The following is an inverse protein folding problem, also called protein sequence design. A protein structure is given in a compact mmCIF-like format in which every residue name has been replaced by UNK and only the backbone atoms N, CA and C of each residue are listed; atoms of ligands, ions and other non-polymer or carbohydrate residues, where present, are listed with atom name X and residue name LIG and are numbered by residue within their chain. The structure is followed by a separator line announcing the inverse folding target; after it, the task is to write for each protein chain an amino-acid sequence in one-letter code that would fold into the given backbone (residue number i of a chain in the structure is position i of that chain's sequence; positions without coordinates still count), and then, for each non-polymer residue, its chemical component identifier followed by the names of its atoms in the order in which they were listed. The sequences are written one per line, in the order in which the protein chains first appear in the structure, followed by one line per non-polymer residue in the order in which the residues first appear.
data_IF_242339528176
#
_entry.id   IF_242339528176
#
_cell.length_a   1.000
_cell.length_b   1.000
_cell.length_c   1.000
_cell.angle_alpha   90.00
_cell.angle_beta   90.00
_cell.angle_gamma   90.00
#
_symmetry.space_group_name_H-M   'P 1'
#
loop_
_entity.id
_entity.type
_entity.pdbx_description
1 polymer ?
#
# COMPACT_ATOMS: atom_id res chain seq x y z
N UNK A 1 -33.04 -52.29 -36.63
CA UNK A 1 -33.12 -50.50 -36.03
C UNK A 1 -33.71 -51.09 -34.43
N UNK A 2 -32.58 -50.98 -33.45
CA UNK A 2 -31.91 -51.58 -32.01
C UNK A 2 -32.80 -50.17 -31.45
N UNK A 3 -33.61 -50.78 -30.44
CA UNK A 3 -34.94 -49.49 -29.35
C UNK A 3 -33.75 -50.30 -28.11
N UNK A 4 -33.19 -49.56 -27.91
CA UNK A 4 -32.47 -49.48 -26.10
C UNK A 4 -33.70 -48.85 -25.31
N UNK A 5 -33.76 -50.06 -24.39
CA UNK A 5 -35.08 -49.25 -23.03
C UNK A 5 -33.71 -49.20 -21.99
N UNK A 6 -33.40 -48.42 -21.33
CA UNK A 6 -32.61 -47.79 -20.82
C UNK A 6 -33.27 -47.20 -19.11
N UNK A 7 -33.42 -47.89 -18.15
CA UNK A 7 -33.90 -46.87 -17.26
C UNK A 7 -32.96 -45.80 -16.28
N UNK A 8 -31.74 -45.63 -17.40
CA UNK A 8 -30.83 -44.29 -16.72
C UNK A 8 -31.49 -42.96 -17.56
N UNK A 9 -32.13 -41.97 -16.89
CA UNK A 9 -32.63 -41.00 -17.10
C UNK A 9 -33.59 -40.71 -18.43
N UNK A 10 -34.88 -40.47 -18.38
CA UNK A 10 -35.40 -40.21 -19.23
C UNK A 10 -34.99 -38.33 -19.54
N UNK A 11 -35.18 -37.87 -20.98
CA UNK A 11 -34.53 -36.71 -21.70
C UNK A 11 -36.08 -35.72 -21.12
N UNK A 12 -36.44 -35.38 -19.82
CA UNK A 12 -37.23 -34.32 -19.77
C UNK A 12 -36.12 -33.45 -19.57
N UNK A 13 -35.79 -32.62 -20.52
CA UNK A 13 -35.04 -31.42 -20.85
C UNK A 13 -34.29 -30.83 -19.88
N UNK A 14 -32.74 -31.46 -19.47
CA UNK A 14 -31.82 -30.84 -18.21
C UNK A 14 -31.80 -29.47 -18.86
N UNK A 15 -32.62 -28.16 -18.43
CA UNK A 15 -32.28 -27.14 -18.57
C UNK A 15 -30.96 -26.89 -17.72
N UNK A 16 -29.62 -26.24 -18.61
CA UNK A 16 -28.36 -26.58 -18.01
C UNK A 16 -28.20 -25.31 -16.67
N UNK A 17 -27.77 -26.47 -15.47
CA UNK A 17 -27.53 -25.71 -14.60
C UNK A 17 -27.17 -24.04 -14.42
N UNK A 18 -26.13 -23.70 -15.26
CA UNK A 18 -25.93 -22.55 -16.00
C UNK A 18 -27.19 -22.19 -16.40
N UNK A 19 -27.89 -22.41 -16.51
CA UNK A 19 -29.16 -21.57 -17.54
C UNK A 19 -29.69 -21.14 -16.37
N UNK A 20 -29.97 -21.64 -15.47
CA UNK A 20 -30.68 -21.33 -13.85
C UNK A 20 -30.33 -20.33 -13.21
N UNK A 21 -28.98 -20.42 -13.19
CA UNK A 21 -27.65 -19.56 -12.48
C UNK A 21 -28.01 -18.46 -13.17
N UNK A 22 -28.00 -18.41 -14.69
CA UNK A 22 -28.05 -17.11 -15.36
C UNK A 22 -28.81 -16.50 -14.99
N UNK A 23 -29.87 -16.94 -14.82
CA UNK A 23 -31.78 -16.53 -14.86
C UNK A 23 -31.85 -15.88 -13.49
N UNK A 24 -31.32 -16.53 -12.56
CA UNK A 24 -31.37 -16.39 -11.00
C UNK A 24 -30.38 -14.63 -10.89
N UNK A 25 -29.24 -14.56 -11.81
CA UNK A 25 -28.76 -13.50 -11.79
C UNK A 25 -29.12 -12.29 -12.99
N UNK A 26 -29.76 -13.06 -13.44
CA UNK A 26 -30.42 -11.84 -14.06
C UNK A 26 -31.66 -10.97 -13.45
N UNK A 27 -32.11 -12.12 -12.70
CA UNK A 27 -33.37 -11.43 -11.61
C UNK A 27 -33.09 -10.64 -10.50
N UNK A 28 -31.94 -10.97 -9.65
CA UNK A 28 -31.21 -10.43 -9.01
C UNK A 28 -30.63 -8.99 -9.60
N UNK A 29 -29.94 -8.78 -10.55
CA UNK A 29 -29.17 -7.31 -11.36
C UNK A 29 -30.75 -6.81 -11.45
N UNK A 30 -31.66 -7.42 -11.96
CA UNK A 30 -32.85 -6.50 -12.28
C UNK A 30 -33.48 -5.65 -11.19
N UNK A 31 -33.75 -6.45 -9.83
CA UNK A 31 -34.17 -6.26 -8.38
C UNK A 31 -33.08 -5.23 -7.95
N UNK A 32 -32.03 -5.26 -7.94
CA UNK A 32 -30.66 -4.34 -7.65
C UNK A 32 -31.04 -2.94 -8.42
N UNK A 33 -30.97 -3.13 -9.62
CA UNK A 33 -31.12 -2.43 -10.23
C UNK A 33 -32.70 -0.90 -9.89
N UNK A 34 -33.74 -2.06 -9.90
CA UNK A 34 -34.63 -1.33 -9.27
C UNK A 34 -34.65 -0.41 -7.30
N UNK A 35 -34.26 -1.08 -7.07
CA UNK A 35 -34.10 -0.64 -5.48
C UNK A 35 -33.16 -0.05 -5.64
N UNK A 36 -32.31 0.51 -6.57
CA UNK A 36 -31.41 2.01 -6.79
C UNK A 36 -31.89 2.61 -7.54
N UNK A 37 -32.81 2.22 -7.84
CA UNK A 37 -33.54 3.89 -9.07
C UNK A 37 -34.98 4.22 -8.15
N UNK A 38 -35.30 3.15 -6.97
CA UNK A 38 -36.42 3.59 -5.94
C UNK A 38 -35.23 4.60 -5.03
N UNK A 39 -34.01 4.19 -4.60
CA UNK A 39 -33.50 4.97 -3.77
C UNK A 39 -32.94 6.08 -3.82
N UNK A 40 -32.36 6.01 -5.59
CA UNK A 40 -32.25 7.91 -6.13
C UNK A 40 -34.11 8.50 -6.30
N UNK A 41 -34.91 8.22 -6.62
CA UNK A 41 -35.94 8.74 -6.67
C UNK A 41 -36.31 9.55 -4.98
N UNK A 42 -36.30 8.37 -4.02
CA UNK A 42 -36.43 8.63 -2.80
C UNK A 42 -35.49 10.10 -2.11
N UNK A 43 -34.29 10.19 -3.60
CA UNK A 43 -33.43 11.33 -2.59
C UNK A 43 -33.90 12.60 -2.98
N UNK A 44 -35.13 12.32 -3.74
CA UNK A 44 -35.70 14.03 -3.90
C UNK A 44 -35.55 14.27 -5.49
N UNK A 45 -35.93 13.78 -6.67
CA UNK A 45 -36.15 14.20 -7.94
C UNK A 45 -37.07 15.82 -7.94
N UNK A 46 -36.51 16.63 -7.67
CA UNK A 46 -37.77 18.49 -7.77
C UNK A 46 -36.54 19.00 -8.21
N UNK A 47 -34.94 19.30 -8.49
CA UNK A 47 -34.64 20.37 -8.70
C UNK A 47 -33.37 19.45 -10.04
N UNK A 48 -33.32 18.78 -9.90
CA UNK A 48 -32.05 17.93 -10.91
C UNK A 48 -32.57 17.27 -11.99
N UNK A 49 -32.58 17.88 -13.06
CA UNK A 49 -33.00 16.78 -14.48
C UNK A 49 -31.98 15.91 -14.71
N UNK A 50 -32.10 14.79 -13.87
CA UNK A 50 -31.09 13.45 -14.21
C UNK A 50 -31.94 13.17 -15.59
N UNK A 51 -30.58 12.55 -16.13
CA UNK A 51 -30.92 12.19 -17.28
C UNK A 51 -31.52 10.39 -17.02
N UNK A 52 -31.47 10.08 -16.38
CA UNK A 52 -32.05 8.32 -15.66
C UNK A 52 -33.61 9.16 -15.24
N UNK A 53 -34.32 7.92 -16.04
CA UNK A 53 -35.63 8.23 -16.66
C UNK A 53 -36.25 6.85 -15.79
N UNK A 54 -35.35 5.93 -15.71
CA UNK A 54 -36.06 4.51 -15.90
C UNK A 54 -34.80 3.72 -15.38
N UNK A 55 -35.52 2.80 -14.64
CA UNK A 55 -34.96 1.41 -14.07
C UNK A 55 -33.65 0.69 -15.14
N UNK A 56 -34.14 0.90 -16.31
CA UNK A 56 -33.06 0.21 -17.43
C UNK A 56 -31.87 0.92 -18.31
N UNK A 57 -31.95 2.51 -17.67
CA UNK A 57 -31.07 3.69 -17.96
C UNK A 57 -29.86 2.93 -17.18
N UNK A 58 -29.73 2.55 -15.81
CA UNK A 58 -29.03 2.10 -14.82
C UNK A 58 -28.27 0.96 -15.88
N UNK A 59 -29.32 0.05 -16.02
CA UNK A 59 -28.64 -1.43 -16.83
C UNK A 59 -27.61 -1.35 -18.05
N UNK A 60 -27.91 0.05 -18.33
CA UNK A 60 -27.22 0.08 -19.85
C UNK A 60 -25.79 0.96 -19.18
N UNK A 61 -25.99 2.03 -18.23
CA UNK A 61 -25.09 3.05 -17.91
C UNK A 61 -24.22 1.86 -17.27
N UNK A 62 -24.33 0.71 -16.81
CA UNK A 62 -23.35 -0.14 -16.06
C UNK A 62 -22.88 -1.06 -16.84
N UNK A 63 -23.46 -1.03 -18.07
CA UNK A 63 -23.19 -2.30 -18.93
C UNK A 63 -23.49 -3.72 -18.46
N UNK A 64 -24.67 -3.79 -17.68
CA UNK A 64 -24.73 -5.00 -16.92
C UNK A 64 -24.38 -6.61 -17.60
N UNK A 65 -24.70 -6.73 -19.16
CA UNK A 65 -24.78 -7.55 -19.85
C UNK A 65 -23.49 -7.36 -21.10
N UNK A 66 -22.35 -6.80 -20.68
CA UNK A 66 -21.53 -6.47 -21.21
C UNK A 66 -20.65 -7.96 -22.13
N UNK A 67 -20.90 -8.53 -22.83
CA UNK A 67 -20.86 -10.06 -23.18
C UNK A 67 -19.89 -9.45 -24.25
N UNK A 68 -18.46 -8.90 -24.30
CA UNK A 68 -17.30 -8.97 -25.17
C UNK A 68 -16.23 -9.74 -24.77
N UNK A 69 -15.59 -10.43 -26.10
CA UNK A 69 -14.66 -11.53 -25.56
C UNK A 69 -13.38 -11.05 -24.68
N UNK A 70 -12.93 -9.77 -24.43
CA UNK A 70 -12.25 -9.37 -23.96
C UNK A 70 -12.29 -9.44 -22.52
N UNK A 71 -14.01 -9.14 -22.14
CA UNK A 71 -14.04 -9.21 -20.73
C UNK A 71 -13.68 -10.71 -19.97
N UNK A 72 -14.31 -11.48 -20.80
CA UNK A 72 -13.68 -13.04 -20.43
C UNK A 72 -12.52 -13.58 -20.46
N UNK A 73 -11.11 -12.38 -20.93
CA UNK A 73 -9.98 -13.18 -20.78
C UNK A 73 -8.85 -12.68 -19.43
N UNK A 74 -10.03 -11.91 -18.43
CA UNK A 74 -9.18 -11.05 -17.24
C UNK A 74 -9.62 -12.16 -15.97
N UNK A 75 -8.99 -12.95 -15.77
CA UNK A 75 -9.35 -13.82 -14.70
C UNK A 75 -8.17 -12.88 -13.36
N UNK A 76 -8.56 -11.95 -12.95
CA UNK A 76 -8.12 -11.29 -11.78
C UNK A 76 -8.41 -12.22 -11.08
N UNK A 77 -7.47 -13.02 -10.30
CA UNK A 77 -7.30 -13.28 -9.13
C UNK A 77 -7.03 -12.15 -7.94
N UNK A 78 -7.96 -11.54 -7.54
CA UNK A 78 -7.78 -10.63 -6.80
C UNK A 78 -7.34 -11.38 -5.53
N UNK A 79 -6.67 -11.65 -4.87
CA UNK A 79 -6.29 -11.91 -3.23
C UNK A 79 -6.31 -10.44 -3.03
N UNK A 80 -7.54 -9.86 -2.75
CA UNK A 80 -7.96 -8.65 -2.20
C UNK A 80 -7.48 -8.45 -0.66
N UNK A 81 -6.82 -8.29 -0.32
CA UNK A 81 -6.65 -8.06 1.46
C UNK A 81 -7.72 -7.31 1.76
N UNK A 82 -9.07 -7.74 2.46
CA UNK A 82 -9.86 -7.51 3.53
C UNK A 82 -9.53 -6.21 4.27
N UNK A 83 -9.33 -5.14 3.64
CA UNK A 83 -9.09 -3.98 4.70
C UNK A 83 -9.67 -2.62 4.65
N UNK A 84 -9.55 -2.15 5.28
CA UNK A 84 -10.84 -0.61 5.53
C UNK A 84 -10.07 0.34 6.02
N UNK A 85 -10.00 1.35 5.60
CA UNK A 85 -9.30 2.91 6.15
C UNK A 85 -9.56 2.64 7.36
N UNK A 86 -8.14 3.29 8.45
CA UNK A 86 -8.30 3.45 9.39
C UNK A 86 -9.43 4.39 10.31
N UNK A 87 -9.81 5.31 9.50
CA UNK A 87 -11.27 6.25 10.57
C UNK A 87 -11.84 5.34 10.56
N UNK A 88 -12.74 4.54 9.29
CA UNK A 88 -13.72 3.93 9.32
C UNK A 88 -13.06 2.86 10.50
N UNK A 89 -12.25 1.88 10.22
CA UNK A 89 -12.33 1.03 11.14
C UNK A 89 -11.99 1.53 12.95
N UNK A 90 -11.73 2.89 12.88
CA UNK A 90 -11.68 3.40 14.49
C UNK A 90 -13.09 3.52 14.55
N UNK A 91 -13.78 4.15 13.85
CA UNK A 91 -15.25 4.78 13.96
C UNK A 91 -16.41 3.04 14.14
N UNK A 92 -16.03 2.47 13.53
CA UNK A 92 -16.46 0.96 13.90
C UNK A 92 -16.30 0.22 14.80
N UNK A 93 -14.92 0.83 15.25
CA UNK A 93 -14.60 -0.30 16.32
C UNK A 93 -13.78 -1.32 16.25
N UNK A 94 -13.59 -1.52 14.79
CA UNK A 94 -12.70 -3.19 14.35
C UNK A 94 -11.30 -2.92 14.10
N UNK A 95 -10.53 -1.88 14.52
CA UNK A 95 -9.09 -1.42 14.22
C UNK A 95 -8.70 -2.66 13.69
N UNK A 96 -8.58 -3.82 14.01
CA UNK A 96 -7.85 -5.02 13.43
C UNK A 96 -8.27 -5.20 11.88
N UNK A 97 -9.64 -4.74 11.19
CA UNK A 97 -9.24 -4.37 9.70
C UNK A 97 -8.77 -3.12 9.17
N UNK A 98 -8.16 -2.07 10.13
CA UNK A 98 -7.50 -0.91 9.43
C UNK A 98 -6.63 -1.76 8.63
N UNK A 99 -6.40 -0.91 7.49
CA UNK A 99 -5.13 -1.43 6.52
C UNK A 99 -3.37 -1.55 6.80
N UNK A 100 -3.51 -0.59 7.80
CA UNK A 100 -1.90 -0.79 8.70
C UNK A 100 -1.78 -1.74 9.19
N UNK A 101 -2.48 -2.61 9.71
CA UNK A 101 -2.73 -3.36 10.68
C UNK A 101 -2.94 -4.99 10.13
N UNK A 102 -3.78 -4.79 8.62
CA UNK A 102 -3.59 -5.88 7.78
C UNK A 102 -2.20 -6.39 7.51
N UNK A 103 -1.90 -5.03 6.99
CA UNK A 103 -0.32 -5.02 6.13
C UNK A 103 0.83 -5.59 7.17
N UNK A 104 0.66 -5.72 8.63
CA UNK A 104 1.46 -5.60 9.46
C UNK A 104 1.41 -7.30 9.58
N UNK A 105 0.22 -7.74 9.58
CA UNK A 105 -0.16 -9.19 9.68
C UNK A 105 0.40 -9.86 8.79
N UNK A 106 -0.01 -9.09 7.37
CA UNK A 106 0.39 -10.07 6.02
C UNK A 106 2.01 -10.29 6.46
N UNK A 107 2.80 -9.33 6.97
CA UNK A 107 4.12 -9.17 6.64
C UNK A 107 4.68 -10.58 7.95
N UNK A 108 4.19 -10.13 9.02
CA UNK A 108 4.23 -11.61 9.73
C UNK A 108 4.32 -12.76 8.99
N UNK A 109 3.21 -12.77 8.80
CA UNK A 109 2.76 -14.38 8.08
C UNK A 109 3.87 -14.66 7.25
N UNK A 110 3.94 -13.48 6.43
CA UNK A 110 5.21 -13.82 5.30
C UNK A 110 6.48 -14.10 5.65
N UNK A 111 7.14 -13.03 6.22
CA UNK A 111 8.13 -14.16 7.38
C UNK A 111 8.34 -15.14 8.59
N UNK A 112 7.05 -15.44 8.37
CA UNK A 112 7.10 -16.70 9.29
C UNK A 112 6.97 -17.86 7.97
N UNK A 113 6.06 -17.65 7.13
CA UNK A 113 6.53 -18.03 5.57
C UNK A 113 7.61 -18.61 5.51
N UNK A 114 8.98 -17.76 5.50
CA UNK A 114 9.87 -17.67 4.85
C UNK A 114 10.75 -18.00 5.89
N UNK A 115 10.34 -18.16 7.14
CA UNK A 115 11.92 -18.75 8.18
C UNK A 115 11.05 -20.35 8.59
N UNK A 116 10.04 -21.03 7.91
CA UNK A 116 9.51 -22.44 7.87
C UNK A 116 10.40 -23.33 7.23
N UNK A 117 10.32 -24.54 7.94
CA UNK A 117 11.30 -25.38 6.94
C UNK A 117 10.50 -25.91 5.74
N UNK A 118 10.64 -25.93 4.53
CA UNK A 118 9.63 -26.36 3.24
C UNK A 118 9.63 -27.74 3.69
N UNK A 119 8.33 -27.88 4.17
CA UNK A 119 7.53 -29.69 4.02
C UNK A 119 7.44 -30.22 2.61
N UNK A 120 8.81 -31.05 2.27
CA UNK A 120 9.17 -31.32 1.08
C UNK A 120 8.50 -32.97 1.18
N UNK A 121 8.72 -33.83 2.41
CA UNK A 121 8.26 -34.92 2.28
C UNK A 121 6.98 -35.62 3.09
N UNK A 122 6.14 -35.94 2.37
CA UNK A 122 4.74 -36.51 3.64
C UNK A 122 4.54 -38.41 3.33
N UNK A 123 4.43 -39.19 4.40
CA UNK A 123 4.70 -40.30 4.17
C UNK A 123 5.17 -40.97 3.42
N UNK A 124 6.66 -40.33 3.78
CA UNK A 124 7.96 -41.54 3.03
C UNK A 124 7.78 -40.60 1.76
N UNK A 125 7.22 -39.88 0.83
CA UNK A 125 6.99 -40.22 -0.89
C UNK A 125 6.82 -38.40 -0.79
N UNK A 126 7.37 -37.94 -1.98
CA UNK A 126 7.23 -36.65 -2.38
C UNK A 126 7.30 -35.99 -3.57
N UNK A 127 6.07 -34.88 -3.77
CA UNK A 127 5.52 -34.37 -4.35
C UNK A 127 6.63 -34.01 -6.13
N UNK A 128 6.39 -33.86 -7.26
CA UNK A 128 7.12 -33.27 -8.16
C UNK A 128 7.24 -31.49 -8.10
N UNK A 129 8.13 -31.51 -7.85
CA UNK A 129 9.34 -30.09 -8.13
C UNK A 129 8.31 -28.97 -8.30
N UNK A 130 7.11 -28.98 -9.44
CA UNK A 130 6.22 -28.39 -9.52
C UNK A 130 4.78 -28.04 -8.78
N UNK A 131 4.68 -28.93 -7.87
CA UNK A 131 3.31 -29.01 -7.17
C UNK A 131 3.83 -28.68 -5.94
N UNK A 132 5.43 -29.07 -5.36
CA UNK A 132 5.54 -28.39 -3.97
C UNK A 132 5.76 -27.01 -4.06
N UNK A 133 5.21 -26.98 -2.70
CA UNK A 133 4.99 -25.82 -2.07
C UNK A 133 6.74 -25.06 -1.51
N UNK A 134 7.33 -24.46 -1.89
CA UNK A 134 8.48 -23.81 -1.59
C UNK A 134 8.37 -22.36 -0.72
N UNK A 135 8.69 -21.76 0.55
CA UNK A 135 8.68 -21.07 0.71
C UNK A 135 9.71 -20.31 0.33
N UNK A 136 9.24 -18.90 -0.42
CA UNK A 136 9.84 -17.94 -1.04
C UNK A 136 11.23 -17.38 -0.05
N UNK A 137 12.22 -17.03 -0.73
CA UNK A 137 13.25 -16.58 0.28
C UNK A 137 13.75 -14.93 -0.06
N UNK A 138 12.55 -14.51 -0.14
CA UNK A 138 12.66 -12.57 -0.22
C UNK A 138 13.26 -11.77 0.51
N UNK A 139 13.72 -12.18 2.02
CA UNK A 139 14.72 -11.86 3.16
C UNK A 139 13.48 -10.63 3.86
N UNK A 140 12.17 -11.18 3.12
CA UNK A 140 11.25 -9.67 3.58
C UNK A 140 11.11 -9.17 5.43
N UNK A 141 12.18 -10.06 5.78
CA UNK A 141 12.04 -9.12 7.64
C UNK A 141 13.03 -8.50 7.29
N UNK A 142 14.09 -8.58 6.96
CA UNK A 142 15.43 -7.71 6.67
C UNK A 142 14.76 -6.38 6.13
N UNK A 143 13.59 -6.66 4.66
CA UNK A 143 13.25 -4.94 4.16
C UNK A 143 12.53 -4.60 4.67
N UNK A 144 11.66 -5.25 5.40
CA UNK A 144 10.10 -4.34 6.11
C UNK A 144 10.66 -3.89 7.48
N UNK A 145 11.65 -4.58 8.17
CA UNK A 145 11.95 -4.45 9.65
C UNK A 145 13.40 -3.73 9.70
N UNK A 146 14.04 -3.77 9.07
CA UNK A 146 15.38 -2.53 8.80
C UNK A 146 14.95 -1.72 8.34
N UNK A 147 15.06 -0.82 9.77
CA UNK A 147 14.99 0.65 10.10
C UNK A 147 16.39 0.99 9.77
N UNK A 148 17.07 1.12 8.59
CA UNK A 148 18.54 1.25 9.17
C UNK A 148 19.04 2.87 9.28
N UNK A 149 18.66 3.10 10.81
CA UNK A 149 19.01 4.14 11.64
C UNK A 149 20.87 4.37 11.09
N UNK A 150 21.07 5.48 10.46
CA UNK A 150 22.58 5.92 10.20
C UNK A 150 23.19 6.13 11.75
N UNK A 151 23.98 5.66 11.70
CA UNK A 151 24.42 5.46 12.60
C UNK A 151 25.55 6.64 13.33
N UNK A 152 25.38 8.01 12.88
CA UNK A 152 25.55 9.06 13.28
C UNK A 152 23.95 9.74 13.98
N UNK A 153 23.23 9.18 13.98
CA UNK A 153 21.40 9.17 14.53
C UNK A 153 21.39 8.57 15.52
N UNK A 154 21.98 6.97 15.25
CA UNK A 154 22.18 6.12 16.53
C UNK A 154 23.04 6.10 17.72
N UNK A 155 24.39 7.07 17.15
CA UNK A 155 25.44 7.75 17.93
C UNK A 155 24.98 8.84 18.67
N UNK A 156 23.72 9.59 18.00
CA UNK A 156 23.52 11.11 18.55
C UNK A 156 24.58 11.76 18.58
N UNK A 157 25.08 11.39 17.59
CA UNK A 157 26.83 12.06 17.18
C UNK A 157 26.40 13.72 16.90
N UNK A 158 25.78 13.81 15.45
CA UNK A 158 25.33 14.69 15.31
C UNK A 158 24.52 16.21 15.86
N UNK A 159 23.82 15.60 17.18
CA UNK A 159 23.42 16.54 17.99
C UNK A 159 24.75 16.91 18.86
N UNK A 160 25.27 15.63 19.76
CA UNK A 160 26.49 15.98 20.61
C UNK A 160 27.76 16.80 19.83
N UNK A 161 28.41 16.51 18.67
CA UNK A 161 28.70 17.55 18.26
C UNK A 161 28.59 18.81 18.04
N UNK A 162 26.98 19.18 17.59
CA UNK A 162 26.62 20.55 17.65
C UNK A 162 27.10 21.06 18.70
N UNK A 163 26.83 20.56 20.13
CA UNK A 163 26.41 21.19 21.34
C UNK A 163 27.56 21.61 21.73
N UNK A 164 29.21 21.52 21.10
CA UNK A 164 30.13 22.16 21.51
C UNK A 164 30.10 23.48 21.55
N UNK A 165 29.85 24.31 20.97
CA UNK A 165 29.82 25.68 20.24
C UNK A 165 29.09 26.52 21.80
N UNK A 166 27.99 25.82 22.20
CA UNK A 166 27.38 26.85 23.41
C UNK A 166 28.16 27.30 24.52
N UNK A 167 27.47 28.04 25.20
CA UNK A 167 28.16 28.66 26.13
C UNK A 167 28.23 27.75 27.44
N UNK A 168 27.03 27.42 28.04
CA UNK A 168 26.73 25.76 29.01
C UNK A 168 28.13 24.80 29.10
N UNK A 169 27.98 24.66 27.61
CA UNK A 169 28.30 23.56 27.41
C UNK A 169 30.15 23.63 27.98
N UNK A 170 31.20 25.40 26.96
CA UNK A 170 32.10 25.31 27.65
C UNK A 170 32.11 25.74 29.44
N UNK A 171 31.25 26.37 29.42
CA UNK A 171 31.27 26.89 31.17
C UNK A 171 31.74 25.01 31.59
N UNK A 172 30.49 24.15 31.18
CA UNK A 172 30.62 22.62 32.10
C UNK A 172 32.02 22.60 31.95
N UNK A 173 32.33 22.09 31.31
CA UNK A 173 33.84 22.06 30.35
C UNK A 173 35.05 22.33 31.59
N UNK A 174 35.17 24.37 31.51
CA UNK A 174 35.23 24.38 32.11
C UNK A 174 35.61 24.01 33.87
N UNK A 175 34.50 23.87 34.43
CA UNK A 175 33.78 23.13 35.98
C UNK A 175 34.35 21.91 35.62
N UNK A 176 34.09 21.21 34.97
CA UNK A 176 34.90 19.84 35.27
C UNK A 176 36.43 19.32 35.20
N UNK A 177 37.93 20.44 34.19
CA UNK A 177 39.06 20.64 34.34
C UNK A 177 38.90 21.68 36.31
N UNK A 178 38.07 21.93 36.32
CA UNK A 178 38.56 21.95 37.71
C UNK A 178 38.47 21.17 38.88
N UNK A 179 37.90 19.80 38.51
CA UNK A 179 37.25 18.63 39.24
C UNK A 179 37.97 17.77 38.91
N UNK A 180 39.17 16.98 38.35
CA UNK A 180 39.82 15.75 37.94
C UNK A 180 39.46 14.69 38.42
N UNK A 181 38.67 14.61 39.44
CA UNK A 181 37.63 13.34 40.25
C UNK A 181 36.64 12.77 39.28
N UNK A 182 36.27 13.23 38.98
CA UNK A 182 35.04 13.25 37.85
C UNK A 182 35.63 12.84 36.30
N UNK A 183 35.06 12.04 35.69
CA UNK A 183 35.33 11.22 34.17
C UNK A 183 34.66 12.65 33.21
N UNK A 184 35.49 12.76 32.13
CA UNK A 184 35.49 13.66 31.47
C UNK A 184 35.04 12.96 29.85
N UNK A 185 33.78 13.35 29.92
CA UNK A 185 32.83 12.42 28.27
C UNK A 185 33.44 12.85 26.93
N UNK A 186 33.82 11.62 26.30
CA UNK A 186 34.60 11.85 25.02
C UNK A 186 34.50 12.76 24.30
N UNK A 187 32.88 13.32 24.54
CA UNK A 187 32.22 14.20 23.26
C UNK A 187 33.30 15.61 23.74
N UNK A 188 33.78 16.04 25.11
CA UNK A 188 34.10 17.12 25.80
C UNK A 188 35.72 17.01 25.09
N UNK A 189 36.59 15.99 25.49
CA UNK A 189 37.96 15.36 25.06
C UNK A 189 38.26 15.96 23.83
N UNK A 190 37.38 16.42 23.07
CA UNK A 190 37.51 16.77 21.47
C UNK A 190 38.10 18.19 21.08
N UNK A 191 37.28 18.90 22.66
CA UNK A 191 37.21 20.44 22.26
C UNK A 191 38.77 20.93 22.56
N UNK A 192 39.97 19.95 23.01
CA UNK A 192 41.06 20.19 23.27
C UNK A 192 41.93 20.24 22.24
N UNK A 193 41.69 19.79 21.01
CA UNK A 193 42.13 19.47 20.01
C UNK A 193 42.15 20.72 19.34
N UNK A 194 42.95 21.27 19.00
CA UNK A 194 43.09 22.80 18.24
C UNK A 194 42.64 22.62 16.79
N UNK A 195 41.59 22.67 16.56
CA UNK A 195 41.53 23.09 14.79
C UNK A 195 40.60 22.31 14.03
N UNK A 196 39.29 22.47 14.44
CA UNK A 196 38.01 23.03 12.43
C UNK A 196 37.03 23.71 13.12
N UNK A 197 37.18 24.74 12.66
CA UNK A 197 36.10 25.77 12.15
C UNK A 197 35.05 25.16 11.50
N UNK A 198 34.16 23.86 12.00
CA UNK A 198 33.13 23.75 10.76
C UNK A 198 32.13 24.60 10.65
N UNK A 199 31.71 24.68 9.08
CA UNK A 199 31.08 25.75 8.84
C UNK A 199 29.43 25.15 9.63
N UNK A 200 28.48 26.72 9.57
CA UNK A 200 27.01 25.50 10.65
C UNK A 200 26.36 24.79 9.37
N UNK A 201 25.82 23.77 10.10
CA UNK A 201 24.56 22.65 9.12
C UNK A 201 24.19 23.74 8.93
N UNK A 202 23.82 23.51 7.30
CA UNK A 202 23.05 23.81 6.17
C UNK A 202 22.15 22.70 6.04
N UNK A 203 21.06 22.81 6.66
CA UNK A 203 19.91 21.45 6.30
C UNK A 203 19.75 21.64 4.81
N UNK A 204 20.31 20.60 4.17
CA UNK A 204 19.95 20.26 2.64
C UNK A 204 18.04 20.16 2.65
N UNK A 205 17.69 21.58 2.45
CA UNK A 205 16.15 21.41 1.54
C UNK A 205 15.95 20.23 0.58
N UNK A 206 16.80 19.58 0.15
CA UNK A 206 16.13 19.03 -1.35
C UNK A 206 16.96 16.92 -1.00
N UNK A 207 16.57 16.38 0.03
CA UNK A 207 16.61 15.01 -0.15
C UNK A 207 15.54 14.47 -1.49
N UNK A 208 16.36 14.97 -2.75
CA UNK A 208 15.69 14.43 -4.29
C UNK A 208 16.70 13.54 -4.33
N UNK A 209 16.51 11.87 -4.16
CA UNK A 209 16.75 10.90 -4.73
C UNK A 209 17.03 10.99 -6.14
N UNK A 210 18.14 11.18 -6.37
CA UNK A 210 18.97 11.39 -7.71
C UNK A 210 18.96 9.55 -8.12
N UNK A 211 17.76 9.05 -8.43
CA UNK A 211 17.41 7.88 -9.07
C UNK A 211 18.53 8.03 -10.37
N UNK A 212 19.81 6.97 -10.80
CA UNK A 212 20.45 7.10 -11.27
C UNK A 212 19.34 6.23 -12.79
N UNK A 213 19.71 7.32 -14.15
CA UNK A 213 18.63 6.58 -14.81
C UNK A 213 19.15 5.07 -15.47
N UNK A 214 18.42 3.73 -15.27
CA UNK A 214 18.53 2.86 -16.00
C UNK A 214 18.82 3.42 -17.52
N UNK A 215 20.43 3.13 -17.95
CA UNK A 215 20.58 2.44 -19.65
C UNK A 215 19.78 1.94 -20.24
N UNK A 216 18.49 1.58 -20.33
CA UNK A 216 18.29 0.98 -21.56
C UNK A 216 16.88 1.20 -22.66
N UNK A 217 16.58 2.03 -23.45
CA UNK A 217 15.47 1.16 -24.59
C UNK A 217 13.66 1.35 -23.05
N UNK A 218 13.40 2.12 -23.53
CA UNK A 218 11.24 1.96 -23.71
C UNK A 218 11.16 3.45 -23.31
N UNK A 219 11.14 4.47 -24.80
CA UNK A 219 10.34 5.46 -24.73
C UNK A 219 8.95 5.91 -24.68
N UNK A 220 8.18 4.61 -24.57
CA UNK A 220 6.39 4.44 -24.40
C UNK A 220 5.91 4.33 -23.19
N UNK A 221 5.30 5.49 -23.10
CA UNK A 221 4.35 5.35 -21.77
C UNK A 221 4.71 6.04 -20.52
N UNK A 222 5.09 7.25 -20.79
CA UNK A 222 4.90 8.54 -19.54
C UNK A 222 4.00 9.31 -19.79
N UNK A 223 2.90 9.73 -18.77
CA UNK A 223 1.51 10.50 -19.16
C UNK A 223 1.96 12.18 -18.84
N UNK A 224 1.68 12.65 -19.16
CA UNK A 224 2.88 14.28 -19.42
C UNK A 224 2.42 14.69 -17.61
N UNK A 225 3.55 14.70 -17.12
CA UNK A 225 3.82 15.38 -15.69
C UNK A 225 3.18 17.14 -15.94
N UNK A 226 2.06 17.34 -15.31
CA UNK A 226 1.86 18.52 -15.85
C UNK A 226 2.54 19.79 -15.03
N UNK A 227 3.33 20.55 -15.90
CA UNK A 227 4.34 21.86 -15.63
C UNK A 227 3.61 23.07 -13.96
N UNK A 228 2.75 22.71 -13.32
CA UNK A 228 2.53 23.64 -12.27
C UNK A 228 3.10 23.79 -10.77
N UNK A 229 4.46 23.80 -11.35
CA UNK A 229 5.78 23.93 -9.92
C UNK A 229 6.17 24.89 -9.50
N UNK A 230 6.05 26.04 -10.82
CA UNK A 230 6.94 27.10 -10.84
C UNK A 230 5.96 28.53 -10.21
N UNK A 231 4.63 28.52 -9.96
CA UNK A 231 4.22 29.87 -9.91
C UNK A 231 3.97 30.01 -8.44
N UNK A 232 3.80 29.42 -7.61
CA UNK A 232 3.85 29.62 -5.78
C UNK A 232 4.61 30.62 -5.47
N UNK A 233 5.89 30.59 -5.81
CA UNK A 233 7.15 31.97 -4.90
C UNK A 233 6.28 32.92 -5.96
N UNK A 234 6.19 33.36 -7.00
CA UNK A 234 5.33 34.53 -7.56
C UNK A 234 4.28 35.43 -6.87
N UNK A 235 3.43 34.05 -6.39
CA UNK A 235 1.85 34.23 -6.42
C UNK A 235 2.07 34.66 -4.70
N UNK A 236 3.06 34.02 -3.71
CA UNK A 236 2.62 34.27 -2.35
C UNK A 236 3.58 36.02 -2.51
N UNK A 237 4.69 36.24 -3.30
CA UNK A 237 5.19 37.55 -3.04
C UNK A 237 4.42 38.91 -3.80
N UNK A 238 2.97 38.60 -4.23
CA UNK A 238 2.37 39.47 -4.65
C UNK A 238 1.46 39.25 -3.21
N UNK A 239 0.92 38.50 -2.71
CA UNK A 239 0.14 38.60 -1.66
C UNK A 239 0.68 39.14 -0.50
N UNK A 240 2.06 39.12 -0.19
CA UNK A 240 2.64 39.75 0.77
C UNK A 240 3.33 41.48 0.69
N UNK A 241 3.20 41.94 -0.31
CA UNK A 241 3.38 43.31 -0.35
C UNK A 241 2.29 44.31 -1.09
N UNK A 242 0.75 43.81 -0.15
CA UNK A 242 0.16 44.72 -0.79
C UNK A 242 -0.25 45.23 0.77
#
# INVERSE_FOLDING_TARGET
MIKWKSNYKQRAFEVSASDEFSKKAEILTKKIAKEFYDWWVGLGNVEFKSEIKRPEDIEDLFQVWFDEHASRGLVLHHKILPCVLKTIADFIGVKKAACPKVLKRQIRFDVHAETSPAHTMAFGTCLPQHMKHIPPKNNTKEMWHGVKIPEDLRSMACVWDDIQHLTSTKSFHKWLKNRPHLEMPAFLKSLEAPGEKKQPFVVPSDYIVKVKPPTSSTQDLALPISEFSLELKEVLSKLLNE
#
